data_IF_735968191585
#
_entry.id   IF_735968191585
#
_cell.length_a   1.000
_cell.length_b   1.000
_cell.length_c   1.000
_cell.angle_alpha   90.00
_cell.angle_beta   90.00
_cell.angle_gamma   90.00
#
_symmetry.space_group_name_H-M   'P 1'
#
loop_
_entity.id
_entity.type
_entity.pdbx_description
1 polymer ?
#
# COMPACT_ATOMS: atom_id res chain seq x y z
N UNK A 1 23.43 1.13 8.15
CA UNK A 1 22.02 0.88 8.39
C UNK A 1 21.13 1.55 7.15
N UNK A 2 20.84 -0.17 6.87
CA UNK A 2 20.22 -1.00 5.92
C UNK A 2 18.22 -1.06 6.17
N UNK A 3 17.68 -0.22 5.48
CA UNK A 3 15.88 -0.48 5.39
C UNK A 3 15.78 -2.19 4.40
N UNK A 4 15.16 -3.19 5.16
CA UNK A 4 14.64 -4.25 5.48
C UNK A 4 13.54 -4.43 4.75
N UNK A 5 12.43 -4.18 5.39
CA UNK A 5 10.78 -3.97 5.08
C UNK A 5 10.16 -2.87 6.07
N UNK A 6 9.16 -2.19 5.04
CA UNK A 6 7.99 -1.35 6.07
C UNK A 6 7.09 -2.01 6.28
N UNK A 7 6.47 -2.43 6.80
CA UNK A 7 5.56 -2.70 7.88
C UNK A 7 4.28 -2.01 8.12
N UNK A 8 2.88 -2.09 7.91
CA UNK A 8 1.85 -1.33 7.53
C UNK A 8 1.05 -2.60 8.78
N UNK A 9 0.55 -1.25 9.84
CA UNK A 9 -0.83 -1.72 10.28
C UNK A 9 -1.67 -0.51 10.47
N UNK A 10 -3.04 -0.66 11.03
CA UNK A 10 -3.64 0.13 10.94
C UNK A 10 -4.86 -0.13 12.47
N UNK A 11 -5.00 0.93 13.12
CA UNK A 11 -5.66 0.41 14.54
C UNK A 11 -6.74 1.51 14.12
N UNK A 12 -6.59 2.88 14.90
CA UNK A 12 -7.46 4.04 14.59
C UNK A 12 -6.59 5.14 14.18
N UNK A 13 -5.34 4.74 13.40
CA UNK A 13 -4.61 5.50 12.75
C UNK A 13 -3.07 4.83 11.60
N UNK A 14 -2.99 5.28 10.88
CA UNK A 14 -2.12 4.68 10.11
C UNK A 14 -0.56 4.48 10.69
N UNK A 15 -0.11 3.02 10.53
CA UNK A 15 1.13 3.21 11.32
C UNK A 15 2.00 2.61 10.08
N UNK A 16 3.32 3.76 9.63
CA UNK A 16 3.69 2.56 9.04
C UNK A 16 5.18 2.64 9.87
N UNK A 17 6.25 1.05 9.91
CA UNK A 17 7.29 1.00 10.80
C UNK A 17 8.30 0.32 9.63
N UNK A 18 9.75 1.11 9.68
CA UNK A 18 10.70 0.58 9.12
C UNK A 18 11.42 -0.44 10.13
N UNK A 19 11.44 -1.42 9.14
CA UNK A 19 12.94 -2.35 9.70
C UNK A 19 13.86 -2.95 9.11
N UNK A 20 15.00 -1.98 10.23
CA UNK A 20 16.31 -1.57 9.98
C UNK A 20 17.34 -2.91 10.40
N UNK A 21 18.10 -3.08 9.74
CA UNK A 21 19.69 -3.61 10.21
C UNK A 21 20.67 -2.54 10.07
N UNK A 22 21.21 -2.86 11.30
CA UNK A 22 22.60 -2.63 11.62
C UNK A 22 23.63 -3.17 12.37
N UNK A 23 24.92 -3.40 11.68
CA UNK A 23 25.69 -4.70 12.35
C UNK A 23 24.98 -6.04 12.92
N UNK A 24 24.26 -6.49 12.36
CA UNK A 24 23.07 -7.69 12.49
C UNK A 24 22.15 -7.80 13.85
N UNK A 25 22.07 -6.05 14.25
CA UNK A 25 21.22 -5.72 14.93
C UNK A 25 19.90 -5.01 14.50
N UNK A 26 18.56 -5.61 14.67
CA UNK A 26 17.16 -5.00 14.06
C UNK A 26 17.10 -4.23 15.03
N UNK A 27 16.42 -2.72 14.17
CA UNK A 27 15.94 -1.30 14.27
C UNK A 27 14.80 -1.33 14.30
N UNK A 28 13.61 -0.93 14.89
CA UNK A 28 12.30 -0.71 14.55
C UNK A 28 12.10 0.52 14.75
N UNK A 29 11.42 1.66 13.76
CA UNK A 29 11.56 3.07 13.90
C UNK A 29 9.77 3.69 13.30
N UNK A 30 9.31 3.85 13.98
CA UNK A 30 7.82 4.48 13.04
C UNK A 30 8.84 5.66 12.11
N UNK A 31 7.63 5.82 10.75
CA UNK A 31 7.83 6.52 9.89
C UNK A 31 6.54 7.64 9.60
N UNK A 32 6.65 8.76 9.78
CA UNK A 32 5.73 9.89 8.98
C UNK A 32 5.36 9.94 7.81
N UNK A 33 4.21 9.43 6.88
CA UNK A 33 3.65 9.09 5.66
C UNK A 33 3.03 10.26 5.38
N UNK A 34 2.56 10.90 4.44
CA UNK A 34 1.26 11.24 3.56
C UNK A 34 0.10 10.76 3.54
N UNK A 35 -0.76 11.06 3.49
CA UNK A 35 -2.20 10.52 3.72
C UNK A 35 -2.43 9.65 2.09
N UNK A 36 -3.01 8.96 1.92
CA UNK A 36 -3.35 8.14 1.13
C UNK A 36 -3.97 9.16 0.16
N UNK A 37 -3.35 8.96 -1.42
CA UNK A 37 -4.15 9.37 -2.34
C UNK A 37 -3.66 9.00 -3.64
N UNK A 38 -4.60 9.68 -4.46
CA UNK A 38 -4.50 9.05 -5.99
C UNK A 38 -5.19 10.06 -6.70
N UNK A 39 -4.77 10.54 -8.37
CA UNK A 39 -5.17 10.89 -8.96
C UNK A 39 -6.11 10.91 -9.88
N UNK A 40 -7.46 12.37 -10.15
CA UNK A 40 -8.64 11.67 -10.89
C UNK A 40 -8.30 12.76 -12.15
N UNK A 41 -8.14 12.20 -13.17
CA UNK A 41 -8.08 13.43 -14.72
C UNK A 41 -9.87 13.82 -14.90
N UNK A 42 -9.79 15.02 -14.86
CA UNK A 42 -11.68 15.43 -14.99
C UNK A 42 -11.66 15.75 -16.45
N UNK A 43 -12.84 16.25 -16.84
CA UNK A 43 -13.16 16.44 -18.25
C UNK A 43 -13.49 17.70 -18.08
N UNK A 44 -14.21 18.32 -16.72
CA UNK A 44 -14.15 19.69 -16.26
C UNK A 44 -14.40 19.79 -14.62
N UNK A 45 -13.07 20.48 -14.80
CA UNK A 45 -12.00 20.45 -13.68
C UNK A 45 -13.21 20.71 -12.27
N UNK A 46 -14.06 22.48 -12.41
CA UNK A 46 -14.47 22.50 -11.41
C UNK A 46 -15.79 21.94 -11.03
N UNK A 47 -16.32 21.27 -12.16
CA UNK A 47 -17.43 20.03 -12.10
C UNK A 47 -16.69 19.16 -11.45
N UNK A 48 -15.93 18.55 -11.65
CA UNK A 48 -15.04 17.45 -10.61
C UNK A 48 -15.22 17.36 -9.49
N UNK A 49 -14.45 18.50 -9.69
CA UNK A 49 -13.62 18.60 -7.96
C UNK A 49 -14.89 18.99 -7.05
N UNK A 50 -15.64 19.85 -7.10
CA UNK A 50 -17.29 20.25 -6.53
C UNK A 50 -17.58 18.91 -6.40
N UNK A 51 -18.54 17.60 -7.14
CA UNK A 51 -18.42 16.48 -7.02
C UNK A 51 -17.54 15.34 -6.03
N UNK A 52 -16.59 15.23 -5.98
CA UNK A 52 -15.65 14.84 -5.28
C UNK A 52 -15.64 15.35 -3.88
N UNK A 53 -15.48 16.94 -3.85
CA UNK A 53 -15.81 16.89 -2.06
C UNK A 53 -16.62 16.81 -1.99
N UNK A 54 -18.41 16.98 -2.87
CA UNK A 54 -19.61 16.62 -2.34
C UNK A 54 -19.87 14.90 -1.81
N UNK A 55 -18.82 14.29 -2.49
CA UNK A 55 -19.42 12.77 -2.35
C UNK A 55 -19.02 12.54 -1.02
N UNK A 56 -20.11 12.25 -0.55
CA UNK A 56 -20.68 11.20 0.90
C UNK A 56 -20.20 9.75 0.63
N UNK A 57 -19.56 9.10 1.36
CA UNK A 57 -19.78 7.10 1.12
C UNK A 57 -19.29 6.75 2.51
N UNK A 58 -19.61 5.44 2.67
CA UNK A 58 -20.14 4.79 3.68
C UNK A 58 -18.45 3.87 3.80
N UNK A 59 -17.98 3.84 5.03
CA UNK A 59 -16.51 3.47 5.35
C UNK A 59 -16.71 2.83 6.63
N UNK A 60 -16.60 1.58 6.74
CA UNK A 60 -16.56 1.14 8.35
C UNK A 60 -17.99 1.41 8.88
N UNK A 61 -18.97 1.17 8.20
CA UNK A 61 -20.76 1.81 8.98
C UNK A 61 -20.90 3.06 9.33
N UNK A 62 -19.77 4.13 8.61
CA UNK A 62 -19.68 5.41 9.00
C UNK A 62 -19.63 6.45 7.79
N UNK A 63 -20.96 7.24 7.90
CA UNK A 63 -20.79 8.08 6.71
C UNK A 63 -19.26 9.40 6.88
N UNK A 64 -18.60 8.87 5.72
CA UNK A 64 -17.65 9.93 5.52
C UNK A 64 -17.10 10.84 4.06
N UNK A 65 -15.87 11.58 4.29
CA UNK A 65 -16.48 12.03 2.74
C UNK A 65 -14.67 12.04 2.79
N UNK A 66 -14.19 12.92 1.32
CA UNK A 66 -12.88 13.00 0.83
C UNK A 66 -12.03 14.02 1.34
N UNK A 67 -10.95 13.80 1.96
CA UNK A 67 -10.05 14.46 2.97
C UNK A 67 -9.85 15.85 2.45
N UNK A 68 -9.04 15.89 1.45
CA UNK A 68 -8.73 16.71 0.23
C UNK A 68 -8.83 16.44 -1.12
N UNK A 69 -9.10 17.93 -1.62
CA UNK A 69 -8.63 17.35 -3.35
C UNK A 69 -7.81 18.88 -3.90
N UNK A 70 -7.00 18.44 -4.31
CA UNK A 70 -5.58 19.51 -4.62
C UNK A 70 -5.54 19.53 -6.10
N UNK A 71 -5.47 20.45 -6.84
CA UNK A 71 -5.21 20.77 -8.21
C UNK A 71 -3.31 20.44 -8.34
N UNK A 72 -2.95 19.45 -9.36
CA UNK A 72 -2.06 19.13 -9.64
C UNK A 72 -1.58 18.94 -10.77
N UNK A 73 -0.29 19.68 -11.51
CA UNK A 73 0.35 19.40 -12.64
C UNK A 73 0.95 18.17 -12.85
N UNK A 74 0.55 17.50 -14.01
CA UNK A 74 1.39 16.21 -14.00
C UNK A 74 1.97 16.29 -15.95
N UNK A 75 3.33 15.46 -16.06
CA UNK A 75 3.41 15.32 -17.03
C UNK A 75 3.09 13.77 -17.43
N UNK A 76 2.28 13.64 -18.55
CA UNK A 76 1.55 12.84 -18.78
C UNK A 76 1.53 12.41 -20.36
N UNK A 77 1.97 11.47 -20.66
CA UNK A 77 2.21 11.52 -22.04
C UNK A 77 3.32 12.89 -22.79
N UNK A 78 3.84 13.41 -22.69
CA UNK A 78 5.15 14.16 -23.13
C UNK A 78 3.96 15.63 -22.45
N UNK A 79 2.77 15.72 -21.66
CA UNK A 79 2.71 16.93 -21.92
C UNK A 79 1.99 17.44 -20.48
N UNK A 80 1.73 18.46 -20.42
CA UNK A 80 1.85 18.80 -18.62
C UNK A 80 0.23 18.59 -18.50
N UNK A 81 -0.26 18.38 -18.04
CA UNK A 81 -1.70 17.88 -18.00
C UNK A 81 -2.27 18.39 -16.47
N UNK A 82 -3.48 18.48 -16.18
CA UNK A 82 -4.25 19.04 -14.89
C UNK A 82 -4.95 17.60 -14.40
N UNK A 83 -4.46 17.46 -13.08
CA UNK A 83 -5.25 16.25 -12.60
C UNK A 83 -5.63 16.98 -11.06
N UNK A 84 -6.43 16.39 -10.38
CA UNK A 84 -6.95 16.17 -9.24
C UNK A 84 -6.41 15.32 -8.10
N UNK A 85 -5.75 15.57 -7.31
CA UNK A 85 -5.31 14.41 -6.31
C UNK A 85 -6.43 14.45 -5.23
N UNK A 86 -7.18 13.71 -4.84
CA UNK A 86 -7.99 12.91 -4.26
C UNK A 86 -7.69 12.14 -3.15
N UNK A 87 -7.32 13.31 -1.86
CA UNK A 87 -6.63 12.77 -0.66
C UNK A 87 -7.67 12.09 0.40
N UNK A 88 -7.68 10.86 0.84
CA UNK A 88 -8.28 10.07 1.93
C UNK A 88 -8.19 9.42 3.48
N UNK A 89 -8.42 9.52 4.00
CA UNK A 89 -8.57 9.18 5.73
C UNK A 89 -7.28 7.89 5.43
N UNK A 90 -7.94 6.86 5.16
CA UNK A 90 -7.24 5.71 5.59
C UNK A 90 -6.79 4.46 3.71
N UNK A 91 -5.86 3.88 3.62
CA UNK A 91 -6.06 3.28 2.55
C UNK A 91 -7.04 2.14 1.57
N UNK A 92 -7.37 1.82 2.73
CA UNK A 92 -8.64 0.89 2.17
C UNK A 92 -9.53 1.91 1.41
N UNK A 93 -10.17 3.04 2.45
CA UNK A 93 -10.83 3.92 0.88
C UNK A 93 -10.90 4.06 -0.30
N UNK A 94 -9.72 3.79 -0.68
CA UNK A 94 -9.04 4.70 -2.21
C UNK A 94 -9.92 3.07 -3.05
N UNK A 95 -9.98 1.65 -2.62
CA UNK A 95 -10.63 1.13 -3.36
C UNK A 95 -12.14 1.04 -3.53
N UNK A 96 -13.39 1.84 -2.81
CA UNK A 96 -14.59 1.77 -2.52
C UNK A 96 -14.90 3.46 -3.37
N UNK A 97 -13.81 4.68 -2.93
CA UNK A 97 -14.30 5.80 -3.49
C UNK A 97 -13.88 5.85 -5.16
N UNK A 98 -12.78 5.35 -5.29
CA UNK A 98 -12.37 5.24 -6.78
C UNK A 98 -13.54 4.91 -7.47
N UNK A 99 -13.91 3.71 -7.17
CA UNK A 99 -15.63 3.17 -8.22
C UNK A 99 -16.52 4.34 -8.69
N UNK A 100 -16.82 4.87 -7.56
CA UNK A 100 -17.65 5.85 -7.20
C UNK A 100 -17.93 6.99 -8.26
N UNK A 101 -16.22 7.31 -7.96
CA UNK A 101 -15.87 8.82 -8.48
C UNK A 101 -15.47 8.77 -10.64
N UNK A 102 -15.39 7.05 -10.71
CA UNK A 102 -15.46 6.92 -11.73
C UNK A 102 -16.59 6.44 -12.64
N UNK A 103 -17.69 6.81 -12.22
CA UNK A 103 -18.94 7.25 -12.92
C UNK A 103 -19.19 8.21 -12.82
N UNK A 104 -18.78 9.31 -12.14
CA UNK A 104 -18.72 10.61 -12.53
C UNK A 104 -18.72 11.05 -14.04
N UNK A 105 -19.50 12.35 -14.98
CA UNK A 105 -19.40 12.24 -15.74
C UNK A 105 -18.54 13.71 -16.18
N UNK A 106 -18.65 14.19 -15.06
CA UNK A 106 -17.00 14.90 -14.83
C UNK A 106 -15.88 14.27 -14.75
N UNK A 107 -15.99 13.46 -14.79
CA UNK A 107 -14.58 12.42 -14.39
C UNK A 107 -14.43 11.82 -15.49
N UNK A 108 -12.68 11.73 -16.44
CA UNK A 108 -12.30 11.05 -17.48
C UNK A 108 -11.74 9.50 -16.82
N UNK A 109 -11.22 9.38 -15.76
CA UNK A 109 -10.52 8.43 -15.44
C UNK A 109 -9.66 8.52 -13.98
N UNK A 110 -9.57 7.28 -13.67
CA UNK A 110 -9.07 7.65 -12.17
C UNK A 110 -7.39 6.91 -12.26
N UNK A 111 -6.51 7.59 -11.74
CA UNK A 111 -4.77 7.13 -12.30
C UNK A 111 -4.36 7.01 -10.37
N UNK A 112 -3.34 5.81 -10.60
CA UNK A 112 -2.42 5.66 -9.40
C UNK A 112 -3.24 4.90 -8.06
N UNK A 113 -4.28 4.88 -8.55
CA UNK A 113 -5.40 4.40 -7.07
C UNK A 113 -5.19 2.53 -7.14
N UNK A 114 -4.43 2.05 -7.53
CA UNK A 114 -4.42 0.82 -6.84
C UNK A 114 -2.68 0.43 -6.59
N UNK A 115 -2.18 1.52 -6.20
CA UNK A 115 -1.06 1.63 -6.19
C UNK A 115 -1.08 0.88 -4.34
N UNK A 116 -0.46 -0.27 -3.75
CA UNK A 116 -0.34 -0.34 -1.93
C UNK A 116 0.28 0.90 -1.37
N UNK A 117 -0.37 1.16 -0.16
CA UNK A 117 -0.17 2.52 0.46
C UNK A 117 1.67 2.07 1.02
N UNK A 118 2.20 0.92 1.49
CA UNK A 118 3.53 0.86 1.33
C UNK A 118 4.08 1.30 0.80
N UNK A 119 3.92 0.94 -0.89
CA UNK A 119 4.72 1.22 -1.73
C UNK A 119 4.28 2.76 -1.97
N UNK A 120 3.48 3.42 -1.95
CA UNK A 120 3.61 4.29 -2.53
C UNK A 120 4.22 5.53 -1.32
N UNK A 121 4.05 5.18 -0.09
CA UNK A 121 5.02 5.51 1.05
C UNK A 121 6.47 5.58 1.17
N UNK A 122 6.97 4.16 0.15
CA UNK A 122 8.64 4.01 -0.65
C UNK A 122 8.81 4.71 -1.54
N UNK A 123 7.70 4.93 -2.43
CA UNK A 123 7.96 6.03 -3.37
C UNK A 123 8.15 7.61 -3.31
N UNK A 124 7.20 7.89 -2.59
CA UNK A 124 7.02 9.33 -2.18
C UNK A 124 8.33 9.63 -1.49
N UNK A 125 8.91 8.99 -0.03
CA UNK A 125 9.66 9.11 0.47
C UNK A 125 10.93 8.70 -0.04
N UNK A 126 11.07 8.28 -1.34
CA UNK A 126 12.19 7.73 -1.67
C UNK A 126 13.03 6.74 -1.00
N UNK A 127 12.53 6.39 0.04
CA UNK A 127 12.91 5.08 0.67
C UNK A 127 14.03 4.29 -0.15
N UNK A 128 14.67 3.21 -0.13
CA UNK A 128 15.77 2.71 -1.05
C UNK A 128 16.04 1.48 -0.24
N UNK A 129 14.96 0.15 -0.69
CA UNK A 129 15.78 -0.92 0.35
C UNK A 129 16.76 -1.84 -0.10
N UNK A 130 17.57 -2.56 0.87
CA UNK A 130 18.87 -3.55 0.51
C UNK A 130 19.98 -2.95 0.18
N UNK A 131 19.86 -1.62 0.67
CA UNK A 131 21.13 -1.08 0.27
C UNK A 131 22.15 -0.94 0.62
N UNK A 132 23.55 -2.08 0.39
CA UNK A 132 24.15 -2.58 0.88
C UNK A 132 23.91 -3.64 2.35
N UNK A 133 22.76 -4.32 1.39
CA UNK A 133 22.88 -5.23 2.44
C UNK A 133 22.82 -6.52 2.39
N UNK A 134 23.71 -7.22 3.31
CA UNK A 134 24.43 -8.31 3.50
C UNK A 134 23.11 -9.61 4.40
N UNK A 135 22.24 -10.43 3.76
CA UNK A 135 21.51 -10.62 5.15
C UNK A 135 22.40 -12.39 5.48
N UNK A 136 21.61 -12.53 6.68
CA UNK A 136 21.80 -14.18 7.38
C UNK A 136 20.94 -14.71 6.43
N UNK A 137 21.23 -15.89 5.73
CA UNK A 137 19.95 -16.57 5.07
C UNK A 137 19.57 -17.73 5.36
N UNK A 138 18.56 -18.35 5.85
CA UNK A 138 18.00 -19.63 6.33
C UNK A 138 17.15 -20.48 5.60
N UNK A 139 17.13 -21.17 4.83
CA UNK A 139 16.68 -22.42 3.81
C UNK A 139 16.08 -23.46 5.45
N UNK A 140 14.86 -23.47 4.62
CA UNK A 140 13.75 -24.42 5.24
C UNK A 140 13.01 -24.94 4.68
N UNK A 141 12.61 -26.54 5.03
CA UNK A 141 11.59 -26.87 4.23
C UNK A 141 10.80 -28.31 5.13
N UNK A 142 9.73 -28.98 4.59
CA UNK A 142 8.69 -29.53 5.72
C UNK A 142 8.31 -30.74 4.93
N UNK A 143 7.96 -31.60 5.58
CA UNK A 143 7.48 -32.88 4.95
C UNK A 143 5.79 -33.20 5.51
N UNK A 144 4.74 -33.71 5.14
CA UNK A 144 3.48 -33.78 6.00
C UNK A 144 3.28 -35.40 5.62
N UNK A 145 2.80 -35.78 6.76
CA UNK A 145 1.49 -37.20 5.54
C UNK A 145 0.39 -36.74 4.75
N UNK A 146 0.44 -37.28 3.68
CA UNK A 146 -0.65 -37.19 3.18
C UNK A 146 -1.48 -38.64 2.45
N UNK A 147 -2.49 -39.12 3.06
CA UNK A 147 -3.13 -40.24 2.11
C UNK A 147 -3.12 -40.43 0.16
N UNK A 148 -2.12 -39.41 0.01
CA UNK A 148 -2.27 -39.43 -1.84
C UNK A 148 -2.87 -38.31 -2.53
N UNK A 149 -3.55 -37.44 -1.60
CA UNK A 149 -3.91 -36.21 -2.13
C UNK A 149 -3.22 -34.81 -1.99
N UNK A 150 -3.53 -33.72 -2.31
CA UNK A 150 -3.20 -32.85 -1.32
C UNK A 150 -3.14 -32.71 -0.25
N UNK A 151 -2.40 -32.08 0.80
CA UNK A 151 -2.93 -32.27 2.45
C UNK A 151 -3.25 -31.43 2.61
N UNK A 152 -4.37 -31.54 3.65
CA UNK A 152 -5.04 -31.14 4.89
C UNK A 152 -4.63 -30.84 5.95
N UNK A 153 -4.27 -29.47 5.79
CA UNK A 153 -3.51 -28.59 6.94
C UNK A 153 -4.42 -28.74 8.57
N UNK A 154 -5.49 -28.82 8.33
CA UNK A 154 -6.36 -29.52 9.68
C UNK A 154 -6.02 -30.78 10.16
N UNK A 155 -5.56 -32.08 9.30
CA UNK A 155 -6.20 -33.54 9.56
C UNK A 155 -4.35 -33.99 9.30
N UNK A 156 -3.56 -33.60 8.38
CA UNK A 156 -2.48 -33.92 8.03
C UNK A 156 -1.19 -33.25 9.22
N UNK A 157 0.04 -33.93 9.41
CA UNK A 157 0.27 -33.61 10.43
C UNK A 157 1.90 -33.44 9.36
N UNK A 158 2.98 -32.53 10.25
CA UNK A 158 4.03 -31.96 9.79
C UNK A 158 4.84 -33.41 10.17
N UNK A 159 5.50 -34.33 9.41
CA UNK A 159 6.10 -35.28 10.22
C UNK A 159 7.75 -34.92 9.97
N UNK A 160 8.03 -33.77 9.47
CA UNK A 160 9.85 -33.64 8.95
C UNK A 160 9.84 -31.92 8.94
N UNK A 161 10.53 -31.51 9.67
CA UNK A 161 11.35 -29.82 8.96
C UNK A 161 12.66 -30.08 9.29
N UNK A 162 13.45 -29.88 7.92
CA UNK A 162 14.29 -29.57 7.64
C UNK A 162 14.77 -28.15 7.54
N UNK A 163 16.50 -27.69 7.74
CA UNK A 163 16.82 -26.76 7.51
C UNK A 163 18.29 -26.40 7.20
N UNK A 164 18.92 -25.28 6.65
CA UNK A 164 20.17 -25.27 6.42
C UNK A 164 20.33 -23.45 6.28
N UNK A 165 21.56 -23.23 6.99
CA UNK A 165 22.11 -22.18 6.84
C UNK A 165 23.86 -22.54 6.62
N UNK A 166 24.59 -21.12 6.31
CA UNK A 166 26.35 -21.33 6.16
C UNK A 166 26.54 -21.09 7.59
N UNK A 167 26.14 -20.26 8.62
CA UNK A 167 26.22 -19.58 9.65
C UNK A 167 25.60 -20.13 10.66
N UNK A 168 24.90 -21.72 10.92
CA UNK A 168 24.44 -22.24 12.19
C UNK A 168 25.02 -22.91 12.81
#
# INVERSE_FOLDING_TARGET
MTVIDIVYSEDSQRHLTLVKSENGKKHIEAIKTSEPYFLVLPVDLEQAKKDILNLNYEFKEKMTNVQNVELVTKNFQNKNIEFLKVTVKFPREVPVIRERIKEFESVSEVFEADIPYVFRSILDNKIKLYENFNPKILAFDIETTSDGNFPDPLTDKIVSISYYSKNF
#
